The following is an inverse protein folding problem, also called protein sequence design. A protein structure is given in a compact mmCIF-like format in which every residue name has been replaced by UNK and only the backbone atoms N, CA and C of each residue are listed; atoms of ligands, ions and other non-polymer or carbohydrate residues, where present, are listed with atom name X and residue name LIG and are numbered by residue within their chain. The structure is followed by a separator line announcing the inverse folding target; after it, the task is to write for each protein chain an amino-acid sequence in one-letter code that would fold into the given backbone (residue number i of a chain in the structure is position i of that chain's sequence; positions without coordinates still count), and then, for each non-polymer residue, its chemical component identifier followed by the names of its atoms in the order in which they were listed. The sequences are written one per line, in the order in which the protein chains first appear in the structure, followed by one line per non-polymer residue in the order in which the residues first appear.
data_IF_532884385995
#
_entry.id   IF_532884385995
#
_cell.length_a   1.000
_cell.length_b   1.000
_cell.length_c   1.000
_cell.angle_alpha   90.00
_cell.angle_beta   90.00
_cell.angle_gamma   90.00
#
_symmetry.space_group_name_H-M   'P 1'
#
loop_
_entity.id
_entity.type
_entity.pdbx_description
1 polymer ?
#
# COMPACT_ATOMS: atom_id res chain seq x y z
N UNK A 1 -2.55 15.88 -0.07
CA UNK A 1 -3.32 14.39 -0.19
C UNK A 1 -5.02 14.42 -0.62
N UNK A 2 -5.04 13.66 -1.52
CA UNK A 2 -6.54 13.47 -1.98
C UNK A 2 -7.14 12.45 -1.28
N UNK A 3 -8.02 12.07 -0.37
CA UNK A 3 -8.87 10.57 -0.02
C UNK A 3 -9.99 10.94 -0.70
N UNK A 4 -10.36 9.44 -0.74
CA UNK A 4 -11.95 9.08 -1.28
C UNK A 4 -12.60 8.84 0.21
N UNK A 5 -13.52 9.60 0.18
CA UNK A 5 -14.50 9.89 1.15
C UNK A 5 -15.60 8.71 1.36
N UNK A 6 -15.29 7.83 2.07
CA UNK A 6 -15.99 6.40 2.18
C UNK A 6 -17.05 6.44 3.76
N UNK A 7 -17.91 5.94 3.81
CA UNK A 7 -18.62 5.54 4.85
C UNK A 7 -18.81 3.99 5.11
N UNK A 8 -18.37 3.34 6.40
CA UNK A 8 -18.46 2.37 6.51
C UNK A 8 -19.40 1.75 7.24
N UNK A 9 -20.23 0.79 7.39
CA UNK A 9 -21.17 0.39 8.51
C UNK A 9 -20.57 -0.84 8.77
N UNK A 10 -20.43 -0.71 9.85
CA UNK A 10 -20.10 -2.45 10.66
C UNK A 10 -20.65 -3.56 10.45
N UNK A 11 -22.02 -3.42 10.11
CA UNK A 11 -22.86 -4.22 10.01
C UNK A 11 -22.51 -4.88 8.50
N UNK A 12 -21.80 -4.89 7.90
CA UNK A 12 -20.75 -5.20 6.39
C UNK A 12 -20.33 -6.14 6.85
N UNK A 13 -18.96 -6.64 7.99
CA UNK A 13 -17.92 -7.17 8.59
C UNK A 13 -18.61 -8.36 9.47
N UNK A 14 -18.33 -9.30 8.98
CA UNK A 14 -18.78 -10.86 9.37
C UNK A 14 -17.44 -10.58 10.60
N UNK A 15 -17.52 -11.27 11.51
CA UNK A 15 -16.88 -11.27 12.88
C UNK A 15 -16.89 -12.30 13.76
N UNK A 16 -16.18 -13.23 14.16
CA UNK A 16 -16.34 -14.62 14.68
C UNK A 16 -15.42 -14.60 16.31
N UNK A 17 -15.98 -14.71 16.89
CA UNK A 17 -14.87 -15.44 17.93
C UNK A 17 -14.27 -16.36 18.16
N UNK A 18 -12.59 -16.60 17.97
CA UNK A 18 -11.90 -17.65 17.90
C UNK A 18 -10.90 -18.16 19.45
N UNK A 19 -10.87 -19.36 19.40
CA UNK A 19 -9.79 -19.37 20.84
C UNK A 19 -8.48 -18.72 20.23
N UNK A 20 -7.78 -18.11 21.15
CA UNK A 20 -6.17 -17.13 21.02
C UNK A 20 -5.44 -18.27 20.77
N UNK A 21 -4.67 -17.83 20.20
CA UNK A 21 -2.91 -18.97 19.88
C UNK A 21 -1.81 -18.46 21.33
N UNK A 22 -1.63 -19.34 21.78
CA UNK A 22 -0.33 -19.34 22.92
C UNK A 22 -0.40 -20.32 23.83
N UNK A 23 0.74 -20.16 24.68
CA UNK A 23 1.05 -21.19 26.00
C UNK A 23 0.09 -20.65 27.00
N UNK A 24 -0.68 -21.57 27.42
CA UNK A 24 -0.62 -21.62 28.87
C UNK A 24 -1.97 -20.47 29.94
N UNK A 25 -3.00 -21.68 29.77
CA UNK A 25 -3.75 -21.47 31.32
C UNK A 25 -5.62 -21.80 31.08
N UNK A 26 -5.96 -22.04 32.26
CA UNK A 26 -7.50 -22.24 31.54
C UNK A 26 -8.39 -21.36 30.85
N UNK A 27 -7.84 -20.37 31.49
CA UNK A 27 -8.75 -19.33 30.49
C UNK A 27 -8.67 -19.38 29.24
N UNK A 28 -7.19 -19.69 28.31
CA UNK A 28 -7.12 -19.38 26.85
C UNK A 28 -8.08 -20.92 26.27
N UNK A 29 -7.48 -21.86 26.98
CA UNK A 29 -8.14 -22.72 26.14
C UNK A 29 -9.85 -22.95 26.76
N UNK A 30 -10.34 -22.16 27.37
CA UNK A 30 -11.50 -22.00 27.57
C UNK A 30 -12.69 -20.92 27.07
N UNK A 31 -11.97 -19.57 26.66
CA UNK A 31 -12.79 -18.39 26.19
C UNK A 31 -11.66 -18.31 25.06
N UNK A 32 -13.15 -17.91 24.17
CA UNK A 32 -12.86 -17.59 22.71
C UNK A 32 -12.53 -16.11 22.91
N UNK A 33 -11.55 -15.41 23.45
CA UNK A 33 -11.51 -13.88 23.57
C UNK A 33 -10.82 -13.79 21.87
N UNK A 34 -10.30 -13.88 21.23
CA UNK A 34 -9.75 -13.91 20.00
C UNK A 34 -10.89 -13.82 19.06
N UNK A 35 -10.76 -12.27 18.06
CA UNK A 35 -11.51 -11.93 16.90
C UNK A 35 -10.79 -12.07 15.51
N UNK A 36 -11.54 -13.21 14.78
CA UNK A 36 -11.34 -13.08 13.19
C UNK A 36 -12.26 -12.50 12.60
N UNK A 37 -12.03 -11.20 11.99
CA UNK A 37 -13.28 -10.43 11.30
C UNK A 37 -13.07 -10.98 9.86
N UNK A 38 -13.97 -11.22 9.00
CA UNK A 38 -13.75 -11.17 7.63
C UNK A 38 -14.80 -9.93 6.90
N UNK A 39 -14.50 -9.25 6.13
CA UNK A 39 -14.92 -8.13 5.02
C UNK A 39 -14.65 -8.61 3.69
N UNK A 40 -15.78 -8.49 3.35
CA UNK A 40 -15.82 -9.20 1.56
C UNK A 40 -15.81 -7.58 0.63
N UNK A 41 -14.84 -7.33 0.17
CA UNK A 41 -14.33 -5.59 -0.74
C UNK A 41 -16.08 -5.71 -1.65
N UNK A 42 -15.91 -7.05 -2.57
CA UNK A 42 -16.90 -6.54 -3.41
C UNK A 42 -18.40 -6.47 -3.15
N UNK A 43 -18.73 -7.12 -2.13
CA UNK A 43 -19.97 -7.21 -1.10
C UNK A 43 -20.11 -5.80 -0.60
N UNK A 44 -19.70 -5.28 -0.69
CA UNK A 44 -19.30 -3.75 0.52
C UNK A 44 -19.84 -2.40 -0.04
N UNK A 45 -20.56 -1.79 0.80
CA UNK A 45 -21.05 -0.30 -0.21
C UNK A 45 -19.75 0.40 -0.13
N UNK A 46 -18.63 0.32 -0.23
CA UNK A 46 -17.44 1.11 -1.01
C UNK A 46 -17.46 1.48 -1.94
N UNK A 47 -17.03 2.52 -2.31
CA UNK A 47 -16.56 3.24 -3.65
C UNK A 47 -15.83 2.35 -4.89
N UNK A 48 -16.34 2.08 -6.49
CA UNK A 48 -15.93 1.83 -6.86
C UNK A 48 -14.39 1.20 -6.96
N UNK A 49 -14.17 3.14 -6.97
CA UNK A 49 -12.50 3.21 -7.30
C UNK A 49 -11.23 2.66 -5.52
N UNK A 50 -12.39 2.66 -4.81
CA UNK A 50 -11.80 2.14 -3.54
C UNK A 50 -11.50 0.19 -3.37
N UNK A 51 -12.74 0.12 -4.17
CA UNK A 51 -12.90 -1.35 -4.05
C UNK A 51 -11.82 -2.14 -5.11
N UNK A 52 -11.37 -1.40 -6.33
CA UNK A 52 -10.46 -1.90 -7.41
C UNK A 52 -9.14 -1.59 -6.75
N UNK A 53 -8.98 -0.70 -5.85
CA UNK A 53 -7.42 -0.47 -5.11
C UNK A 53 -7.57 -1.25 -4.09
N UNK A 54 -8.48 -1.78 -3.30
CA UNK A 54 -8.39 -2.36 -2.03
C UNK A 54 -7.74 -4.34 -2.85
N UNK A 55 -8.56 -4.43 -4.30
CA UNK A 55 -8.24 -6.00 -5.06
C UNK A 55 -7.06 -5.65 -5.55
N UNK A 56 -6.41 -4.45 -5.72
CA UNK A 56 -4.83 -4.58 -6.44
C UNK A 56 -3.64 -4.96 -5.49
N UNK A 57 -4.31 -4.06 -4.19
CA UNK A 57 -3.12 -4.60 -2.83
C UNK A 57 -3.01 -5.79 -2.78
N UNK A 58 -1.18 -5.79 -3.01
CA UNK A 58 -0.98 -7.36 -2.59
C UNK A 58 -0.46 -7.17 -0.94
N UNK A 59 -1.64 -7.14 -0.24
CA UNK A 59 -1.59 -7.30 1.10
C UNK A 59 -2.35 -9.02 1.08
N UNK A 60 -1.33 -9.80 2.23
CA UNK A 60 -1.25 -10.90 2.41
C UNK A 60 -2.76 -11.22 3.54
N UNK A 61 -3.00 -10.41 4.16
CA UNK A 61 -4.51 -10.56 4.69
C UNK A 61 -5.39 -10.92 3.46
N UNK A 62 -5.48 -10.49 1.85
CA UNK A 62 -6.66 -10.42 1.06
C UNK A 62 -6.78 -11.64 0.94
N UNK A 63 -7.62 -12.68 0.32
CA UNK A 63 -7.88 -13.73 -0.11
C UNK A 63 -8.02 -13.85 -1.65
N UNK A 64 -7.65 -15.08 -2.15
CA UNK A 64 -7.68 -14.66 -3.94
C UNK A 64 -9.41 -14.62 -4.01
N UNK A 65 -10.53 -14.51 -3.29
CA UNK A 65 -11.89 -14.37 -2.99
C UNK A 65 -12.01 -12.65 -2.93
N UNK A 66 -11.32 -11.61 -2.43
CA UNK A 66 -11.47 -10.86 -2.49
C UNK A 66 -11.78 -10.33 -1.25
N UNK A 67 -11.55 -11.30 0.01
CA UNK A 67 -11.87 -11.27 1.37
C UNK A 67 -11.00 -10.77 2.01
N UNK A 68 -11.13 -9.79 2.96
CA UNK A 68 -9.84 -9.40 3.46
C UNK A 68 -10.14 -10.29 5.04
N UNK A 69 -9.47 -10.89 5.59
CA UNK A 69 -9.20 -11.63 6.64
C UNK A 69 -8.55 -10.65 7.83
N UNK A 70 -8.83 -10.56 9.36
CA UNK A 70 -8.30 -9.83 9.96
C UNK A 70 -8.24 -10.88 11.64
N UNK A 71 -7.15 -10.63 12.31
CA UNK A 71 -7.02 -12.11 13.16
C UNK A 71 -7.17 -10.79 14.37
N UNK A 72 -7.24 -10.79 15.51
CA UNK A 72 -6.90 -9.82 16.82
C UNK A 72 -6.88 -10.62 17.86
N UNK A 73 -5.80 -10.61 18.56
CA UNK A 73 -5.80 -11.45 19.86
C UNK A 73 -5.20 -11.10 21.00
N UNK A 74 -4.81 -9.52 20.71
CA UNK A 74 -3.49 -8.75 22.10
C UNK A 74 -4.61 -8.26 22.85
N UNK A 75 -5.41 -8.44 23.15
CA UNK A 75 -6.20 -8.28 24.21
C UNK A 75 -6.45 -9.27 25.38
N UNK A 76 -6.83 -9.08 26.22
CA UNK A 76 -7.91 -9.88 26.85
C UNK A 76 -8.99 -10.25 26.95
N UNK A 77 -9.60 -8.79 26.31
CA UNK A 77 -11.29 -9.35 26.28
C UNK A 77 -11.84 -9.08 24.87
N UNK A 78 -12.69 -10.37 24.62
CA UNK A 78 -13.26 -9.84 23.65
C UNK A 78 -13.57 -8.89 22.25
N UNK A 79 -14.20 -7.51 23.41
CA UNK A 79 -14.83 -6.47 23.11
C UNK A 79 -13.64 -5.55 22.48
N UNK A 80 -12.37 -5.51 23.15
CA UNK A 80 -11.32 -4.90 22.84
C UNK A 80 -10.85 -5.09 21.87
N UNK A 81 -10.49 -6.85 21.42
CA UNK A 81 -9.95 -7.44 20.19
C UNK A 81 -11.05 -7.02 19.08
N UNK A 82 -12.49 -7.01 19.26
CA UNK A 82 -13.06 -6.28 18.39
C UNK A 82 -12.83 -5.15 18.07
N UNK A 83 -13.05 -4.26 18.98
CA UNK A 83 -12.64 -2.43 18.65
C UNK A 83 -11.20 -3.02 17.60
N UNK A 84 -9.96 -3.53 18.15
CA UNK A 84 -8.50 -3.38 17.39
C UNK A 84 -8.98 -4.00 16.15
N UNK A 85 -9.83 -5.03 15.61
CA UNK A 85 -10.02 -5.55 14.35
C UNK A 85 -10.45 -4.59 13.59
N UNK A 86 -11.81 -3.75 14.17
CA UNK A 86 -12.33 -2.91 13.38
C UNK A 86 -11.38 -1.37 12.92
N UNK A 87 -10.23 -1.16 14.08
CA UNK A 87 -9.49 -0.24 13.80
C UNK A 87 -8.15 -0.36 12.83
N UNK A 88 -7.90 -1.66 12.46
CA UNK A 88 -7.02 -2.26 11.63
C UNK A 88 -7.44 -2.43 10.26
N UNK A 89 -9.01 -2.77 9.90
CA UNK A 89 -9.87 -2.75 8.35
C UNK A 89 -9.87 -0.94 8.35
N UNK A 90 -9.93 0.11 9.39
CA UNK A 90 -10.10 0.73 9.31
C UNK A 90 -9.07 1.36 8.27
N UNK A 91 -7.65 1.52 9.21
CA UNK A 91 -6.44 1.63 8.54
C UNK A 91 -5.95 1.19 7.11
N UNK A 92 -6.32 -0.06 6.67
CA UNK A 92 -5.85 -0.95 6.08
C UNK A 92 -6.73 0.09 4.48
N UNK A 93 -8.34 0.19 4.66
CA UNK A 93 -9.16 1.17 3.93
C UNK A 93 -8.39 2.27 3.52
N UNK A 94 -8.06 3.35 4.81
CA UNK A 94 -7.73 4.59 4.76
C UNK A 94 -6.26 4.46 3.82
N UNK A 95 -5.33 3.69 3.70
CA UNK A 95 -3.99 3.39 3.12
C UNK A 95 -4.78 3.42 2.19
N UNK A 96 -5.71 2.30 1.46
CA UNK A 96 -6.36 2.43 0.19
C UNK A 96 -6.99 3.39 -0.54
N UNK A 97 -7.34 4.44 0.54
CA UNK A 97 -8.36 5.70 0.26
C UNK A 97 -7.39 6.45 -0.11
N UNK A 98 -6.19 6.65 -0.10
CA UNK A 98 -4.86 7.46 -0.13
C UNK A 98 -4.29 7.93 -1.33
N UNK A 99 -4.89 8.56 -2.32
CA UNK A 99 -4.66 9.11 -3.79
C UNK A 99 -2.95 9.35 -3.78
N UNK A 100 -2.12 9.05 -4.32
CA UNK A 100 -0.48 9.56 -4.48
C UNK A 100 -0.80 10.43 -5.87
N UNK A 101 -0.05 11.94 -4.93
CA UNK A 101 -0.16 12.83 -6.05
C UNK A 101 0.30 11.92 -7.87
N UNK A 102 0.08 12.75 -8.20
CA UNK A 102 1.21 12.34 -9.63
C UNK A 102 2.37 12.66 -10.12
N UNK A 103 3.43 11.90 -10.20
CA UNK A 103 5.03 12.56 -10.37
C UNK A 103 4.76 13.14 -11.41
N UNK A 104 4.94 14.01 -11.77
CA UNK A 104 5.50 15.08 -13.29
C UNK A 104 6.89 14.91 -13.15
N UNK A 105 7.31 14.50 -14.29
CA UNK A 105 9.13 14.16 -14.58
C UNK A 105 9.77 15.35 -14.64
N UNK A 106 10.56 15.65 -13.91
CA UNK A 106 11.07 16.46 -13.98
C UNK A 106 12.29 16.46 -14.95
N UNK A 107 11.90 17.63 -15.75
CA UNK A 107 13.21 18.14 -17.04
C UNK A 107 14.76 18.32 -16.86
N UNK A 108 15.57 18.11 -17.54
CA UNK A 108 16.79 18.02 -17.20
C UNK A 108 17.47 19.58 -16.65
N UNK A 109 18.32 19.32 -15.79
CA UNK A 109 18.94 20.73 -15.29
C UNK A 109 19.51 21.13 -16.33
N UNK A 110 19.25 22.86 -16.31
CA UNK A 110 20.16 23.58 -17.52
C UNK A 110 21.34 23.37 -17.37
N UNK A 111 22.25 23.16 -16.01
CA UNK A 111 24.06 22.39 -16.12
C UNK A 111 24.13 21.46 -16.78
N UNK A 112 23.28 20.04 -16.66
CA UNK A 112 23.26 18.92 -17.26
C UNK A 112 23.56 19.41 -18.56
N UNK A 113 22.46 19.82 -19.72
CA UNK A 113 22.31 20.61 -20.89
C UNK A 113 23.78 21.44 -21.63
N UNK A 114 24.04 22.00 -20.52
CA UNK A 114 25.43 23.27 -20.83
C UNK A 114 26.53 22.19 -20.73
N UNK A 115 26.84 21.30 -19.98
CA UNK A 115 27.84 20.27 -19.92
C UNK A 115 27.63 19.28 -21.23
N UNK A 116 26.72 18.73 -21.38
CA UNK A 116 26.33 17.50 -22.56
C UNK A 116 27.31 18.98 -23.79
N UNK A 117 26.95 19.88 -24.06
CA UNK A 117 26.95 20.71 -24.98
C UNK A 117 28.33 20.77 -25.41
N UNK A 118 29.35 21.08 -24.14
CA UNK A 118 30.37 21.41 -24.04
C UNK A 118 31.14 20.44 -23.94
N UNK A 119 31.28 19.10 -23.75
CA UNK A 119 31.73 17.79 -24.02
C UNK A 119 31.74 17.48 -25.69
N UNK A 120 30.39 17.74 -26.18
CA UNK A 120 30.38 17.39 -27.44
C UNK A 120 31.34 18.65 -28.23
N UNK A 121 31.61 20.34 -27.84
CA UNK A 121 32.85 20.65 -28.22
C UNK A 121 33.87 20.27 -28.18
N UNK A 122 34.09 19.88 -26.98
CA UNK A 122 35.48 19.65 -26.77
C UNK A 122 35.80 18.45 -27.70
N UNK A 123 35.31 17.21 -27.68
CA UNK A 123 35.58 16.38 -28.63
C UNK A 123 35.62 16.56 -29.77
N UNK A 124 34.54 17.32 -30.58
CA UNK A 124 34.94 18.17 -31.93
C UNK A 124 36.14 18.69 -32.29
N UNK A 125 36.18 19.48 -31.26
CA UNK A 125 37.99 20.44 -31.62
C UNK A 125 39.02 19.16 -31.78
N UNK A 126 38.91 18.21 -30.69
CA UNK A 126 39.80 16.99 -30.15
C UNK A 126 40.03 16.11 -31.53
N UNK A 127 38.91 15.98 -32.30
CA UNK A 127 38.85 14.94 -33.54
C UNK A 127 39.47 15.96 -35.14
N UNK A 128 39.38 17.42 -35.07
CA UNK A 128 39.32 17.87 -35.92
C UNK A 128 41.09 18.08 -35.84
N UNK A 129 41.67 17.97 -34.76
CA UNK A 129 43.65 18.15 -34.47
C UNK A 129 43.87 16.68 -34.86
N UNK A 130 43.55 15.84 -34.55
CA UNK A 130 43.38 14.48 -35.30
C UNK A 130 43.46 13.72 -36.76
N UNK A 131 42.85 14.91 -36.94
CA UNK A 131 42.48 14.49 -38.78
C UNK A 131 43.95 14.45 -39.42
N UNK A 132 44.02 13.90 -41.02
CA UNK A 132 45.24 13.96 -41.86
C UNK A 132 45.81 15.66 -41.64
N UNK A 133 47.25 15.41 -41.24
CA UNK A 133 47.82 16.77 -41.93
C UNK A 133 48.14 16.94 -43.11
N UNK A 134 47.18 17.52 -43.96
CA UNK A 134 47.52 17.65 -45.45
C UNK A 134 49.51 18.33 -45.75
N UNK A 135 50.29 17.73 -46.22
CA UNK A 135 51.35 18.64 -46.36
C UNK A 135 50.93 19.33 -47.85
N UNK A 136 51.61 20.45 -48.14
CA UNK A 136 51.30 20.98 -49.27
C UNK A 136 52.78 21.11 -50.36
#
# INVERSE_FOLDING_TARGET
MRKIHYEFKAEEALWTAVRSRGAGGQNVNKVATAVQLKFDIRASSLPEKLKERLLTLRDRRLGADGVITIRAENNRTQELNLAEAYRRLRELIDEASEIPDFRIPTKPTRASIRRVRQTKTLRSEVKKLRGKVRDF
#
